data_IF_884260503002
#
_entry.id   IF_884260503002
#
_cell.length_a   1.000
_cell.length_b   1.000
_cell.length_c   1.000
_cell.angle_alpha   90.00
_cell.angle_beta   90.00
_cell.angle_gamma   90.00
#
_symmetry.space_group_name_H-M   'P 1'
#
loop_
_entity.id
_entity.type
_entity.pdbx_description
1 polymer ?
#
# COMPACT_ATOMS: atom_id res chain seq x y z
N UNK A 1 2.25 4.72 -5.18
CA UNK A 1 1.73 4.12 -4.70
C UNK A 1 0.35 3.51 -5.55
N UNK A 2 0.20 2.15 -5.49
CA UNK A 2 -0.78 1.85 -6.19
C UNK A 2 -1.79 0.32 -5.61
N UNK A 3 -2.90 0.27 -6.04
CA UNK A 3 -3.54 -0.60 -4.70
C UNK A 3 -4.77 -0.98 -6.02
N UNK A 4 -4.12 -2.46 -6.12
CA UNK A 4 -5.03 -3.52 -7.74
C UNK A 4 -6.07 -4.59 -6.45
N UNK A 5 -6.87 -4.60 -7.15
CA UNK A 5 -8.10 -5.90 -6.82
C UNK A 5 -7.87 -6.17 -8.05
N UNK A 6 -8.24 -8.29 -7.68
CA UNK A 6 -8.08 -9.25 -8.84
C UNK A 6 -8.68 -10.22 -8.32
N UNK A 7 -10.23 -11.29 -8.46
CA UNK A 7 -10.86 -12.14 -7.57
C UNK A 7 -10.59 -11.47 -6.16
N UNK A 8 -10.01 -12.58 -5.68
CA UNK A 8 -9.90 -12.41 -4.11
C UNK A 8 -8.81 -11.86 -3.33
N UNK A 9 -8.13 -11.07 -4.08
CA UNK A 9 -6.98 -10.56 -3.77
C UNK A 9 -6.68 -8.98 -4.24
N UNK A 10 -6.15 -8.38 -3.21
CA UNK A 10 -5.96 -6.53 -2.56
C UNK A 10 -4.43 -6.85 -3.09
N UNK A 11 -3.39 -6.41 -4.23
CA UNK A 11 -2.23 -5.94 -4.60
C UNK A 11 -2.11 -4.51 -3.67
N UNK A 12 -1.43 -4.17 -2.81
CA UNK A 12 -0.70 -2.78 -2.79
C UNK A 12 0.94 -2.33 -3.07
N UNK A 13 0.69 -2.02 -3.71
CA UNK A 13 2.52 -1.86 -4.24
C UNK A 13 2.72 -0.14 -4.20
N UNK A 14 4.11 0.08 -4.09
CA UNK A 14 4.84 1.41 -3.91
C UNK A 14 6.23 1.31 -3.69
N UNK A 15 7.03 2.82 -3.94
CA UNK A 15 8.29 2.58 -3.68
C UNK A 15 8.46 3.57 -2.16
N UNK A 16 8.94 3.74 -1.46
CA UNK A 16 9.88 4.25 -0.41
C UNK A 16 11.05 5.15 -1.19
N UNK A 17 10.94 5.96 -1.66
CA UNK A 17 11.54 7.24 -2.05
C UNK A 17 12.36 8.43 -0.76
N UNK A 18 13.66 8.12 -1.07
CA UNK A 18 14.45 9.10 -0.20
C UNK A 18 13.71 10.89 -0.95
N UNK A 19 14.35 11.53 0.29
CA UNK A 19 14.00 12.97 -0.37
C UNK A 19 15.53 13.14 -0.33
N UNK A 20 15.74 13.46 -2.15
CA UNK A 20 17.16 13.60 -2.97
C UNK A 20 17.91 15.08 -1.75
N UNK A 21 18.58 14.73 -0.88
CA UNK A 21 18.90 15.54 0.09
C UNK A 21 20.31 16.36 -0.90
N UNK A 22 20.17 17.32 -0.86
CA UNK A 22 21.43 18.33 -1.92
C UNK A 22 22.60 17.93 -1.28
N UNK A 23 23.18 18.33 -2.31
CA UNK A 23 24.90 18.52 -2.74
C UNK A 23 25.68 18.01 -1.58
N UNK A 24 25.48 19.01 -0.26
CA UNK A 24 25.92 19.21 0.55
C UNK A 24 25.41 18.62 2.13
N UNK A 25 24.50 17.63 2.17
CA UNK A 25 24.00 16.41 3.05
C UNK A 25 25.10 15.42 3.27
N UNK A 26 26.08 15.01 4.28
CA UNK A 26 26.42 13.74 4.68
C UNK A 26 25.81 12.61 6.07
N UNK A 27 25.05 11.49 5.81
CA UNK A 27 24.71 10.89 6.80
C UNK A 27 25.74 9.76 7.75
N UNK A 28 25.58 9.76 9.25
CA UNK A 28 26.52 8.60 9.39
C UNK A 28 25.62 7.68 9.29
N UNK A 29 24.25 7.21 9.66
CA UNK A 29 23.51 6.29 9.72
C UNK A 29 21.97 6.18 8.81
N UNK A 30 21.29 5.51 8.23
CA UNK A 30 20.25 5.65 7.99
C UNK A 30 19.53 4.32 7.82
N UNK A 31 18.78 3.54 8.97
CA UNK A 31 18.27 2.48 9.10
C UNK A 31 16.70 1.72 8.72
N UNK A 32 16.26 3.38 8.15
CA UNK A 32 15.02 2.81 7.35
C UNK A 32 15.40 2.26 5.81
N UNK A 33 15.16 1.51 5.53
CA UNK A 33 14.90 0.92 4.25
C UNK A 33 14.09 1.52 3.06
N UNK A 34 14.53 1.91 2.38
CA UNK A 34 13.92 2.63 1.47
C UNK A 34 13.63 1.36 -0.10
N UNK A 35 12.92 1.40 -0.29
CA UNK A 35 13.24 0.35 -1.86
C UNK A 35 11.66 0.00 -2.10
N UNK A 36 11.10 -0.42 -3.07
CA UNK A 36 9.68 -1.33 -3.66
C UNK A 36 8.80 -1.89 -2.91
N UNK A 37 7.89 -1.84 -1.83
CA UNK A 37 7.28 -2.76 -1.36
C UNK A 37 6.22 -3.46 -1.96
N UNK A 38 5.54 -4.66 -1.73
CA UNK A 38 4.62 -5.58 -2.26
C UNK A 38 3.95 -6.31 -1.31
N UNK A 39 2.50 -5.70 -1.21
CA UNK A 39 1.93 -6.60 -0.20
C UNK A 39 0.58 -7.31 -0.82
N UNK A 40 0.58 -8.59 -0.67
CA UNK A 40 -0.61 -9.33 -1.41
C UNK A 40 -1.50 -9.84 -0.14
N UNK A 41 -2.82 -9.29 -0.11
CA UNK A 41 -3.91 -9.88 0.68
C UNK A 41 -4.85 -10.70 0.19
N UNK A 42 -5.17 -11.93 0.56
CA UNK A 42 -6.63 -12.87 -0.04
C UNK A 42 -7.38 -12.52 0.44
N UNK A 43 -8.48 -12.68 0.49
CA UNK A 43 -10.07 -12.50 1.06
C UNK A 43 -10.36 -14.13 1.06
N UNK A 44 -11.25 -14.31 1.76
CA UNK A 44 -12.25 -15.77 1.97
C UNK A 44 -13.43 -15.56 0.46
N UNK A 45 -13.39 -14.38 0.01
CA UNK A 45 -14.35 -14.52 -1.59
C UNK A 45 -13.46 -13.54 -2.24
N UNK A 46 -14.19 -13.21 -3.66
CA UNK A 46 -13.78 -12.53 -4.57
C UNK A 46 -14.27 -10.88 -4.24
N UNK A 47 -12.97 -10.54 -4.00
CA UNK A 47 -13.51 -8.97 -4.15
C UNK A 47 -13.46 -7.59 -5.10
N UNK A 48 -14.22 -8.60 -6.53
CA UNK A 48 -13.85 -7.54 -7.33
C UNK A 48 -15.27 -7.06 -7.85
N UNK A 49 -15.69 -5.65 -7.63
CA UNK A 49 -16.21 -4.58 -7.86
C UNK A 49 -16.82 -3.63 -6.48
N UNK A 50 -15.83 -4.46 -5.30
CA UNK A 50 -15.69 -3.71 -3.99
C UNK A 50 -15.33 -2.08 -4.08
N UNK A 51 -16.30 -1.63 -3.41
CA UNK A 51 -15.53 0.05 -3.32
C UNK A 51 -14.90 0.41 -2.22
N UNK A 52 -13.62 1.05 -2.82
CA UNK A 52 -12.35 1.53 -1.80
C UNK A 52 -12.39 2.44 -1.67
N UNK A 53 -12.50 3.04 0.45
CA UNK A 53 -11.89 3.93 0.16
C UNK A 53 -10.60 4.35 0.38
N UNK A 54 -9.93 5.21 0.50
CA UNK A 54 -8.11 5.28 0.86
C UNK A 54 -8.03 6.58 1.72
N UNK A 55 -7.59 6.56 3.15
CA UNK A 55 -7.04 7.43 3.58
C UNK A 55 -5.29 7.18 3.87
N UNK A 56 -4.52 8.29 3.24
CA UNK A 56 -3.63 8.22 4.13
C UNK A 56 -3.03 9.48 5.23
N UNK A 57 -2.64 9.02 6.20
CA UNK A 57 -2.32 9.86 7.51
C UNK A 57 -1.25 9.61 8.39
N UNK A 58 0.00 10.13 8.34
CA UNK A 58 0.99 9.84 9.26
C UNK A 58 1.69 8.88 8.94
N UNK A 59 2.02 8.20 7.93
CA UNK A 59 2.40 7.34 7.26
C UNK A 59 1.95 6.04 7.09
N UNK A 60 0.54 5.78 7.71
CA UNK A 60 -0.21 4.78 7.51
C UNK A 60 -1.26 4.95 6.30
N UNK A 61 -1.36 3.62 5.51
CA UNK A 61 -2.29 3.73 4.99
C UNK A 61 -3.40 2.88 5.47
N UNK A 62 -5.04 3.40 5.37
CA UNK A 62 -6.16 2.35 5.49
C UNK A 62 -6.95 2.46 4.49
N UNK A 63 -7.28 1.34 4.18
CA UNK A 63 -7.74 0.99 3.12
C UNK A 63 -9.35 0.33 3.83
N UNK A 64 -10.26 0.76 3.48
CA UNK A 64 -11.69 0.51 3.55
C UNK A 64 -12.15 -0.16 2.71
N UNK A 65 -12.70 -1.72 2.46
CA UNK A 65 -13.42 -2.03 1.75
C UNK A 65 -14.72 -2.43 2.10
N UNK A 66 -15.67 -2.29 0.56
CA UNK A 66 -17.01 -2.92 1.05
C UNK A 66 -17.60 -3.24 -0.11
N UNK A 67 -17.71 -4.28 0.36
CA UNK A 67 -18.33 -5.28 -0.49
C UNK A 67 -19.64 -5.49 -0.64
N UNK A 68 -20.29 -5.59 -2.37
CA UNK A 68 -21.63 -5.95 -2.52
C UNK A 68 -22.00 -7.07 -2.16
N UNK A 69 -21.18 -8.52 -1.71
CA UNK A 69 -21.91 -9.20 -1.49
C UNK A 69 -21.27 -9.95 0.21
N UNK A 70 -21.78 -10.53 1.03
CA UNK A 70 -21.42 -11.09 2.16
C UNK A 70 -20.15 -12.09 2.02
N UNK A 71 -19.60 -12.10 2.48
CA UNK A 71 -18.67 -12.69 2.70
C UNK A 71 -18.50 -14.00 3.74
N UNK A 72 -18.36 -15.22 3.51
CA UNK A 72 -18.91 -16.20 4.98
C UNK A 72 -17.02 -16.14 5.36
#
# INVERSE_FOLDING_TARGET
MEVRVAGDTLRVMGSRRDETFGETVSYHQLEITYSRFEKTIRFPCPIEGASIERRYKDGLLVLRLKSQEECD
#
